data_IF_605080490246
#
_entry.id   IF_605080490246
#
_cell.length_a   1.000
_cell.length_b   1.000
_cell.length_c   1.000
_cell.angle_alpha   90.00
_cell.angle_beta   90.00
_cell.angle_gamma   90.00
#
_symmetry.space_group_name_H-M   'P 1'
#
loop_
_entity.id
_entity.type
_entity.pdbx_description
1 polymer ?
#
# COMPACT_ATOMS: atom_id res chain seq x y z
N UNK A 1 -3.64 -22.04 -2.88
CA UNK A 1 -5.18 -22.36 -2.47
C UNK A 1 -5.03 -21.33 -0.67
N UNK A 2 -4.20 -20.91 -0.31
CA UNK A 2 -3.57 -20.44 1.16
C UNK A 2 -3.93 -21.40 2.33
N UNK A 3 -3.65 -22.71 1.76
CA UNK A 3 -3.19 -24.13 2.80
C UNK A 3 -1.62 -23.75 3.31
N UNK A 4 -1.59 -24.54 4.60
CA UNK A 4 -0.40 -24.02 5.39
C UNK A 4 0.21 -25.95 5.49
N UNK A 5 1.41 -25.89 4.96
CA UNK A 5 2.25 -26.97 4.55
C UNK A 5 3.44 -26.96 5.47
N UNK A 6 3.57 -28.71 5.66
CA UNK A 6 5.16 -28.64 5.88
C UNK A 6 6.59 -27.84 5.54
N UNK A 7 7.47 -27.72 6.40
CA UNK A 7 8.38 -26.94 5.59
C UNK A 7 8.72 -27.88 4.06
N UNK A 8 9.06 -29.16 4.40
CA UNK A 8 9.83 -29.71 3.41
C UNK A 8 8.65 -30.07 1.91
N UNK A 9 7.74 -29.43 2.15
CA UNK A 9 6.33 -29.37 1.26
C UNK A 9 6.49 -28.00 0.41
N UNK A 10 6.80 -26.72 1.08
CA UNK A 10 7.04 -25.75 1.22
C UNK A 10 8.20 -25.54 -0.11
N UNK A 11 9.13 -26.40 0.27
CA UNK A 11 10.89 -26.32 -0.40
C UNK A 11 10.73 -26.90 -2.03
N UNK A 12 9.88 -27.88 -1.93
CA UNK A 12 9.54 -28.52 -2.90
C UNK A 12 8.45 -27.69 -3.88
N UNK A 13 7.81 -27.32 -3.53
CA UNK A 13 6.53 -25.64 -4.20
C UNK A 13 7.19 -24.71 -4.30
N UNK A 14 8.54 -24.03 -4.50
CA UNK A 14 9.03 -22.90 -3.53
C UNK A 14 8.35 -22.06 -4.33
N UNK A 15 7.97 -22.17 -5.70
CA UNK A 15 7.29 -21.05 -6.45
C UNK A 15 5.76 -20.59 -6.22
N UNK A 16 5.12 -21.78 -5.44
CA UNK A 16 4.00 -21.77 -4.73
C UNK A 16 3.87 -21.11 -3.48
N UNK A 17 5.34 -20.84 -2.86
CA UNK A 17 5.04 -20.77 -1.13
C UNK A 17 5.76 -19.25 -1.28
N UNK A 18 6.84 -18.54 -2.28
CA UNK A 18 7.63 -17.26 -2.46
C UNK A 18 6.12 -16.48 -3.15
N UNK A 19 5.34 -16.42 -2.74
CA UNK A 19 3.85 -15.18 -3.29
C UNK A 19 2.97 -15.34 -2.35
N UNK A 20 3.09 -15.97 -1.10
CA UNK A 20 2.05 -16.49 -0.36
C UNK A 20 1.10 -16.08 0.30
N UNK A 21 2.25 -14.99 0.85
CA UNK A 21 1.76 -13.93 2.08
C UNK A 21 0.19 -13.31 2.20
N UNK A 22 0.30 -12.74 1.16
CA UNK A 22 -1.05 -12.10 0.68
C UNK A 22 -2.45 -12.87 0.64
N UNK A 23 -2.51 -14.33 0.53
CA UNK A 23 -3.10 -15.50 0.43
C UNK A 23 -3.87 -15.79 1.84
N UNK A 24 -2.71 -15.54 3.22
CA UNK A 24 -3.27 -15.56 4.38
C UNK A 24 -4.14 -14.53 4.77
N UNK A 25 -3.36 -13.50 4.77
CA UNK A 25 -4.54 -12.33 4.78
C UNK A 25 -5.39 -12.71 4.01
N UNK A 26 -6.22 -12.90 3.19
CA UNK A 26 -7.06 -12.89 2.20
C UNK A 26 -7.87 -13.50 2.71
N UNK A 27 -7.74 -15.07 3.02
CA UNK A 27 -8.43 -16.22 3.67
C UNK A 27 -8.83 -15.67 4.79
N UNK A 28 -8.15 -14.96 5.90
CA UNK A 28 -8.65 -14.36 6.97
C UNK A 28 -9.64 -13.30 7.36
N UNK A 29 -9.48 -12.46 6.11
CA UNK A 29 -10.50 -11.22 5.82
C UNK A 29 -11.75 -11.54 5.00
N UNK A 30 -11.83 -12.94 4.59
CA UNK A 30 -13.10 -13.21 3.99
C UNK A 30 -14.07 -13.42 4.83
N UNK A 31 -14.39 -13.50 6.40
CA UNK A 31 -15.03 -13.88 7.45
C UNK A 31 -15.52 -12.49 7.74
N UNK A 32 -15.21 -11.41 7.39
CA UNK A 32 -16.08 -9.74 7.28
C UNK A 32 -16.45 -9.41 6.67
N UNK A 33 -16.32 -10.39 5.48
CA UNK A 33 -17.43 -9.85 4.05
C UNK A 33 -18.41 -10.05 3.70
N UNK A 34 -19.42 -9.76 3.54
CA UNK A 34 -20.96 -9.71 3.25
C UNK A 34 -20.92 -10.88 1.80
N UNK A 35 -22.03 -11.33 1.72
CA UNK A 35 -22.18 -12.50 0.53
C UNK A 35 -22.38 -11.30 -0.68
N UNK A 36 -21.84 -11.69 -1.91
CA UNK A 36 -21.92 -10.77 -2.82
C UNK A 36 -19.92 -10.28 -3.48
N UNK A 37 -19.84 -9.49 -4.26
CA UNK A 37 -18.28 -8.95 -4.62
C UNK A 37 -17.96 -7.98 -3.50
N UNK A 38 -16.37 -8.24 -3.06
CA UNK A 38 -15.94 -7.67 -2.17
C UNK A 38 -14.16 -7.20 -2.59
N UNK A 39 -13.42 -6.23 -1.85
CA UNK A 39 -12.67 -5.97 -2.02
C UNK A 39 -11.55 -5.80 -1.12
N UNK A 40 -10.54 -6.46 -0.64
CA UNK A 40 -9.41 -6.23 0.19
C UNK A 40 -8.26 -5.16 -0.65
N UNK A 41 -8.06 -4.14 0.40
CA UNK A 41 -7.17 -3.23 -0.05
C UNK A 41 -6.01 -3.29 1.01
N UNK A 42 -4.75 -3.67 0.54
CA UNK A 42 -3.79 -4.21 1.88
C UNK A 42 -2.67 -2.68 1.23
N UNK A 43 -2.47 -2.17 2.29
CA UNK A 43 -1.50 -0.91 1.51
C UNK A 43 0.07 -1.06 2.88
N UNK A 44 0.94 -1.59 2.42
CA UNK A 44 1.96 -1.85 3.20
C UNK A 44 2.90 -0.54 2.90
N UNK A 45 4.11 -0.78 3.30
CA UNK A 45 5.43 0.07 3.51
C UNK A 45 5.90 -0.10 2.10
N UNK A 46 6.30 -0.95 1.52
CA UNK A 46 6.60 -1.09 0.12
C UNK A 46 5.22 -1.18 -1.20
N UNK A 47 4.46 -2.08 -1.21
CA UNK A 47 3.40 -2.49 -1.79
C UNK A 47 2.11 -2.05 -1.47
N UNK A 48 0.84 -2.78 -2.64
CA UNK A 48 -0.66 -2.51 -2.36
C UNK A 48 -1.19 -3.54 -2.85
N UNK A 49 -1.52 -5.00 -2.34
CA UNK A 49 -2.04 -5.35 -2.25
C UNK A 49 -4.15 -5.26 -3.01
N UNK A 50 -4.76 -5.37 -3.63
CA UNK A 50 -6.01 -5.68 -4.71
C UNK A 50 -6.11 -6.54 -4.61
N UNK A 51 -6.83 -7.26 -4.00
CA UNK A 51 -7.91 -8.41 -4.47
C UNK A 51 -9.30 -8.64 -3.83
N UNK A 52 -10.01 -9.31 -5.57
CA UNK A 52 -11.06 -9.65 -5.31
C UNK A 52 -12.04 -10.91 -4.64
N UNK A 53 -13.11 -10.50 -3.92
CA UNK A 53 -13.81 -11.49 -3.38
C UNK A 53 -15.18 -12.14 -3.96
N UNK A 54 -15.24 -12.85 -4.05
CA UNK A 54 -16.68 -13.08 -4.11
C UNK A 54 -17.24 -14.61 -2.87
N UNK A 55 -18.33 -13.95 -2.36
CA UNK A 55 -18.88 -14.58 -1.11
C UNK A 55 -17.81 -15.02 0.28
N UNK A 56 -17.01 -13.79 0.48
CA UNK A 56 -15.92 -14.40 1.31
C UNK A 56 -14.89 -15.23 0.67
N UNK A 57 -14.49 -15.53 -0.39
CA UNK A 57 -13.34 -15.98 -0.74
C UNK A 57 -12.75 -15.65 -2.18
N UNK A 58 -11.53 -15.33 -1.79
CA UNK A 58 -10.58 -14.62 -3.04
C UNK A 58 -10.46 -14.86 -4.29
N UNK A 59 -10.67 -14.27 -5.29
CA UNK A 59 -10.83 -14.10 -6.56
C UNK A 59 -9.20 -14.04 -7.06
N UNK A 60 -8.38 -14.66 -7.57
CA UNK A 60 -7.11 -13.68 -7.93
C UNK A 60 -7.18 -14.87 -9.42
N UNK A 61 -6.28 -13.89 -10.38
CA UNK A 61 -5.80 -14.43 -11.61
C UNK A 61 -3.91 -14.51 -11.26
N UNK A 62 -3.70 -13.75 -11.28
CA UNK A 62 -1.93 -14.12 -10.41
C UNK A 62 -1.55 -15.19 -9.71
N UNK A 63 -0.61 -15.94 -9.79
CA UNK A 63 0.27 -17.34 -8.70
C UNK A 63 1.10 -16.69 -8.17
N UNK A 64 1.82 -15.60 -9.02
CA UNK A 64 3.42 -15.02 -9.33
C UNK A 64 2.99 -13.29 -8.81
N UNK A 65 3.99 -13.28 -8.59
CA UNK A 65 4.08 -11.42 -8.46
C UNK A 65 4.09 -10.54 -9.61
N UNK A 66 5.21 -11.27 -10.19
CA UNK A 66 4.54 -10.80 -11.62
C UNK A 66 3.01 -11.01 -12.45
N UNK A 67 2.47 -12.03 -11.83
CA UNK A 67 0.96 -12.32 -13.18
C UNK A 67 0.53 -10.80 -12.40
N UNK A 68 0.38 -11.18 -10.92
CA UNK A 68 -0.20 -9.75 -9.89
C UNK A 68 -0.09 -8.55 -9.99
N UNK A 69 1.40 -8.42 -11.01
CA UNK A 69 1.60 -6.92 -11.37
C UNK A 69 1.04 -6.68 -12.79
N UNK A 70 1.06 -7.86 -13.13
CA UNK A 70 0.16 -7.67 -14.93
C UNK A 70 -0.88 -7.55 -14.56
N UNK A 71 -2.05 -8.38 -13.70
CA UNK A 71 -3.00 -8.14 -13.65
C UNK A 71 -3.91 -6.72 -12.96
N UNK A 72 -2.60 -6.42 -11.97
CA UNK A 72 -3.32 -5.31 -10.72
C UNK A 72 -3.77 -5.75 -9.34
N UNK A 73 -2.97 -6.83 -9.44
CA UNK A 73 -3.59 -7.52 -8.11
C UNK A 73 -2.45 -7.12 -6.84
N UNK A 74 -1.55 -6.82 -7.88
CA UNK A 74 -0.44 -6.22 -6.61
C UNK A 74 0.19 -4.72 -7.31
N UNK A 75 0.34 -3.57 -6.84
CA UNK A 75 1.05 -2.17 -7.24
C UNK A 75 2.34 -2.27 -6.55
N UNK A 76 3.27 -2.02 -7.07
CA UNK A 76 4.74 -2.12 -6.49
C UNK A 76 4.62 -0.52 -6.02
N UNK A 77 3.89 -0.01 -4.94
CA UNK A 77 4.28 1.08 -4.00
C UNK A 77 3.70 1.11 -3.05
N UNK A 78 4.48 1.74 -1.99
CA UNK A 78 3.74 1.74 -0.53
C UNK A 78 4.05 3.03 -0.18
N UNK A 79 3.54 2.88 1.03
CA UNK A 79 3.90 4.60 1.77
C UNK A 79 4.99 4.93 2.56
N UNK A 80 6.48 3.94 2.59
CA UNK A 80 7.90 4.02 2.96
C UNK A 80 8.38 4.30 2.04
N UNK A 81 8.39 3.29 1.50
CA UNK A 81 9.94 2.84 0.63
C UNK A 81 9.82 3.59 -0.89
N UNK A 82 8.78 3.44 -1.48
CA UNK A 82 8.47 4.06 -3.04
C UNK A 82 9.82 5.40 -3.35
N UNK A 83 10.68 5.44 -3.89
CA UNK A 83 11.37 6.40 -4.52
C UNK A 83 10.13 7.29 -5.09
N UNK A 84 10.08 8.73 -5.07
CA UNK A 84 9.77 9.58 -5.00
C UNK A 84 9.43 9.62 -6.76
N UNK A 85 10.68 9.48 -8.14
CA UNK A 85 10.67 9.92 -9.04
C UNK A 85 9.96 7.99 -10.21
N UNK A 86 9.22 7.88 -9.47
CA UNK A 86 9.21 6.35 -9.59
C UNK A 86 7.39 6.17 -9.78
N UNK A 87 7.23 7.83 -8.62
CA UNK A 87 5.88 7.99 -8.61
C UNK A 87 4.96 9.09 -9.42
N UNK A 88 6.11 10.24 -9.52
CA UNK A 88 5.59 11.10 -10.65
C UNK A 88 6.68 11.76 -11.62
N UNK A 89 6.96 12.15 -12.74
CA UNK A 89 7.84 12.65 -13.55
C UNK A 89 8.18 14.19 -13.27
N UNK A 90 7.16 14.98 -12.61
CA UNK A 90 7.49 16.36 -11.95
C UNK A 90 6.42 16.83 -11.35
N UNK A 91 6.46 17.40 -10.82
CA UNK A 91 5.49 18.17 -9.31
C UNK A 91 5.84 19.72 -9.23
N UNK A 92 4.56 20.30 -8.63
CA UNK A 92 4.80 21.68 -8.63
C UNK A 92 5.78 22.44 -7.99
N UNK A 93 6.50 23.40 -8.14
CA UNK A 93 7.44 24.15 -7.59
C UNK A 93 6.69 25.59 -7.98
N UNK A 94 6.70 26.26 -7.31
CA UNK A 94 5.84 27.59 -7.26
C UNK A 94 5.04 27.92 -8.27
N UNK A 95 4.72 28.94 -9.37
CA UNK A 95 4.54 28.64 -10.55
C UNK A 95 4.46 27.94 -11.71
N UNK A 96 5.33 27.03 -11.94
CA UNK A 96 5.80 25.96 -12.81
C UNK A 96 5.62 24.33 -12.33
N UNK A 97 5.74 23.42 -13.23
CA UNK A 97 5.80 22.05 -13.23
C UNK A 97 7.69 21.95 -13.13
N UNK A 98 8.10 21.28 -12.08
CA UNK A 98 9.50 20.81 -12.42
C UNK A 98 9.99 19.13 -12.81
N UNK A 99 10.69 18.66 -13.14
CA UNK A 99 11.01 17.19 -13.40
C UNK A 99 11.34 16.73 -11.97
N UNK A 100 11.40 15.63 -11.31
CA UNK A 100 11.53 14.79 -10.10
C UNK A 100 13.28 14.56 -11.32
N UNK A 101 14.56 14.47 -10.26
CA UNK A 101 15.50 13.80 -10.32
C UNK A 101 15.24 12.30 -10.51
N UNK A 102 15.94 11.72 -11.39
CA UNK A 102 15.74 10.00 -11.20
C UNK A 102 16.84 9.30 -10.88
N UNK A 103 17.02 10.22 -9.31
CA UNK A 103 18.10 9.81 -8.42
C UNK A 103 17.06 9.34 -7.09
N UNK A 104 17.50 8.35 -5.89
CA UNK A 104 16.82 7.65 -4.81
C UNK A 104 17.57 8.84 -3.88
N UNK A 105 17.07 10.39 -3.65
CA UNK A 105 16.67 11.18 -2.97
C UNK A 105 15.80 11.02 -1.54
N UNK A 106 14.15 10.80 -2.12
CA UNK A 106 13.51 10.86 -1.27
C UNK A 106 12.14 9.32 -1.46
N UNK A 107 11.67 9.42 -0.73
CA UNK A 107 10.66 8.18 -0.73
C UNK A 107 9.29 8.84 -0.59
N UNK A 108 8.25 8.33 -0.38
CA UNK A 108 6.44 8.31 0.08
C UNK A 108 6.81 8.16 1.32
N UNK A 109 7.73 7.93 2.18
CA UNK A 109 7.63 8.31 3.74
C UNK A 109 8.16 9.89 3.88
N UNK A 110 8.58 10.42 3.06
CA UNK A 110 9.11 11.83 3.35
C UNK A 110 7.76 12.71 2.85
N UNK A 111 7.19 12.11 1.92
CA UNK A 111 5.32 13.08 1.47
C UNK A 111 4.66 13.10 2.52
N UNK A 112 4.23 11.97 3.05
CA UNK A 112 3.51 11.66 4.04
C UNK A 112 3.90 11.95 5.41
N UNK A 113 4.96 11.61 5.89
CA UNK A 113 5.33 12.69 6.91
C UNK A 113 4.94 14.18 6.95
N UNK A 114 5.47 14.97 5.72
CA UNK A 114 5.33 16.10 5.28
C UNK A 114 3.71 16.80 5.71
N UNK A 115 2.99 15.62 5.14
CA UNK A 115 1.35 15.50 4.97
C UNK A 115 0.70 14.91 6.50
N UNK A 116 1.61 14.61 7.17
CA UNK A 116 0.93 13.93 8.36
C UNK A 116 0.21 12.92 8.58
N UNK A 117 0.18 11.88 7.40
CA UNK A 117 -0.22 10.73 7.44
C UNK A 117 0.42 9.64 7.83
N UNK A 118 1.76 10.47 8.13
CA UNK A 118 2.52 8.99 9.21
C UNK A 118 3.07 10.48 9.76
N UNK A 119 3.65 9.21 11.20
CA UNK A 119 4.05 10.34 12.03
C UNK A 119 5.83 10.57 11.82
N UNK A 120 6.80 11.46 12.34
CA UNK A 120 8.04 11.44 12.80
C UNK A 120 8.82 10.46 13.47
N UNK A 121 9.80 10.07 13.08
CA UNK A 121 10.60 8.94 13.89
C UNK A 121 11.90 9.76 13.62
N UNK A 122 12.38 10.15 15.42
CA UNK A 122 13.64 10.58 15.39
C UNK A 122 14.49 9.21 15.40
N UNK A 123 14.15 8.04 15.33
CA UNK A 123 15.35 6.72 15.98
C UNK A 123 15.04 6.29 14.40
N UNK A 124 14.55 6.39 13.38
CA UNK A 124 14.05 6.19 12.26
C UNK A 124 15.36 6.75 11.14
N UNK A 125 16.41 5.95 11.09
CA UNK A 125 17.38 6.41 9.94
C UNK A 125 17.51 5.21 8.86
N UNK A 126 16.26 4.88 8.55
CA UNK A 126 16.09 4.72 6.98
C UNK A 126 15.89 4.98 5.64
N UNK A 127 16.03 6.67 5.91
CA UNK A 127 15.52 7.09 5.07
C UNK A 127 16.70 7.21 3.74
N UNK A 128 16.46 8.25 2.41
CA UNK A 128 16.86 7.91 1.56
C UNK A 128 18.64 8.45 1.98
N UNK A 129 18.43 9.14 2.60
CA UNK A 129 20.06 9.85 3.10
C UNK A 129 20.89 9.44 4.32
N UNK A 130 20.35 8.94 5.01
CA UNK A 130 20.41 7.85 6.10
C UNK A 130 20.56 8.80 7.10
N UNK A 131 19.47 10.31 7.38
CA UNK A 131 18.42 10.82 8.60
C UNK A 131 17.38 10.55 8.74
N UNK A 132 17.51 11.11 10.04
CA UNK A 132 16.06 11.02 11.12
C UNK A 132 14.73 11.24 9.92
N UNK A 133 13.40 10.60 10.11
CA UNK A 133 11.99 10.76 9.57
C UNK A 133 11.41 11.38 10.06
N UNK A 134 11.89 12.71 10.12
CA UNK A 134 11.02 13.92 10.76
C UNK A 134 10.89 14.85 9.84
N UNK A 135 9.54 15.80 9.39
CA UNK A 135 9.80 16.76 8.49
C UNK A 135 11.01 17.86 8.66
N UNK A 136 11.50 18.15 9.08
CA UNK A 136 12.57 18.86 9.08
C UNK A 136 13.57 18.18 7.74
N UNK A 137 14.01 16.92 8.23
CA UNK A 137 14.95 15.82 7.41
C UNK A 137 14.19 15.49 6.39
N UNK A 138 13.41 15.52 5.82
CA UNK A 138 12.19 14.99 4.30
C UNK A 138 12.29 16.30 3.74
N UNK A 139 11.82 17.45 4.32
CA UNK A 139 11.83 18.99 3.46
C UNK A 139 13.71 18.67 2.67
N UNK A 140 14.24 18.45 3.33
CA UNK A 140 15.73 18.59 2.57
C UNK A 140 16.21 17.27 1.79
N UNK A 141 15.53 16.34 1.93
CA UNK A 141 15.16 15.63 0.66
C UNK A 141 14.37 15.49 -0.28
N UNK A 142 12.86 16.14 0.00
CA UNK A 142 12.41 16.76 -1.28
C UNK A 142 12.78 18.03 -2.03
N UNK A 143 13.62 18.71 -1.15
CA UNK A 143 14.52 19.57 -2.00
C UNK A 143 15.19 19.20 -3.00
N UNK A 144 16.08 18.31 -2.59
CA UNK A 144 17.10 17.25 -3.54
C UNK A 144 16.21 16.74 -4.35
N UNK A 145 15.26 16.61 -4.61
CA UNK A 145 14.50 15.54 -5.48
C UNK A 145 13.98 16.46 -6.81
N UNK A 146 14.35 17.49 -6.39
CA UNK A 146 14.03 18.85 -7.86
C UNK A 146 15.47 19.63 -7.79
N UNK A 147 16.66 18.98 -7.56
CA UNK A 147 18.05 19.96 -7.52
C UNK A 147 17.76 21.44 -6.70
N UNK A 148 16.92 21.32 -5.95
CA UNK A 148 16.77 23.29 -5.67
C UNK A 148 17.57 23.03 -4.21
N UNK A 149 18.03 24.23 -3.78
CA UNK A 149 18.71 24.53 -2.52
C UNK A 149 18.16 24.41 -1.28
N UNK A 150 18.21 24.09 -0.24
CA UNK A 150 17.30 23.09 1.18
C UNK A 150 17.41 24.31 1.71
N UNK A 151 18.27 25.90 1.31
CA UNK A 151 17.51 26.99 2.40
C UNK A 151 16.72 27.95 1.87
N UNK A 152 16.49 27.72 -0.19
CA UNK A 152 15.42 28.26 -0.90
C UNK A 152 14.01 27.48 -0.26
N UNK A 153 14.00 26.37 -0.05
CA UNK A 153 12.81 25.29 -0.62
C UNK A 153 12.01 25.37 0.72
N UNK A 154 11.15 26.13 1.37
CA UNK A 154 10.59 26.15 2.45
C UNK A 154 9.13 25.43 2.21
N UNK A 155 8.73 24.84 3.51
CA UNK A 155 8.05 23.85 3.89
C UNK A 155 6.34 24.25 2.73
N UNK A 156 5.92 25.63 2.37
CA UNK A 156 4.71 25.54 0.87
C UNK A 156 5.48 24.48 0.42
N UNK A 157 6.47 24.89 -0.03
CA UNK A 157 7.35 24.20 -1.77
C UNK A 157 7.16 22.24 -1.32
N UNK A 158 7.65 22.26 -0.19
CA UNK A 158 7.74 20.52 0.61
C UNK A 158 5.87 19.98 0.25
N UNK A 159 5.14 20.90 1.04
CA UNK A 159 3.54 20.31 1.09
C UNK A 159 3.02 19.99 -0.33
N UNK A 160 3.17 21.33 -1.02
CA UNK A 160 2.67 20.79 -2.60
C UNK A 160 3.58 19.66 -3.38
N UNK A 161 5.04 19.45 -3.53
CA UNK A 161 5.17 18.38 -3.85
C UNK A 161 4.67 16.98 -3.19
N UNK A 162 4.46 16.92 -2.21
CA UNK A 162 3.87 15.88 -1.35
C UNK A 162 2.51 15.61 -1.69
N UNK A 163 1.91 16.76 -1.74
CA UNK A 163 0.18 16.21 -2.10
C UNK A 163 0.03 15.71 -3.62
N UNK A 164 0.92 16.07 -4.66
CA UNK A 164 1.20 15.68 -6.12
C UNK A 164 1.36 13.80 -6.12
N UNK A 165 2.66 14.12 -4.93
CA UNK A 165 3.13 12.43 -4.94
C UNK A 165 1.98 11.89 -4.69
N UNK A 166 1.17 12.20 -3.48
CA UNK A 166 0.17 11.67 -3.08
C UNK A 166 -0.98 11.60 -3.68
N UNK A 167 -1.63 12.33 -4.53
CA UNK A 167 -2.46 12.66 -5.52
C UNK A 167 -2.20 11.35 -6.50
N UNK A 168 -0.77 11.70 -6.75
CA UNK A 168 -0.42 10.41 -7.91
C UNK A 168 -0.34 8.94 -7.66
N UNK A 169 -0.01 8.58 -6.62
CA UNK A 169 0.38 7.38 -6.23
C UNK A 169 -1.36 6.72 -5.42
N UNK A 170 -2.10 7.51 -5.14
CA UNK A 170 -3.87 7.53 -5.92
C UNK A 170 -4.24 7.00 -6.58
N UNK A 171 -3.96 8.12 -7.68
CA UNK A 171 -4.35 7.44 -9.22
C UNK A 171 -3.90 5.93 -9.71
N UNK A 172 -2.09 5.61 -9.28
CA UNK A 172 -1.84 4.31 -9.69
C UNK A 172 -3.08 3.20 -8.90
N UNK A 173 -3.01 3.34 -7.29
CA UNK A 173 -4.05 2.56 -7.07
C UNK A 173 -5.82 2.22 -7.45
N UNK A 174 -5.82 3.65 -7.77
CA UNK A 174 -7.43 3.73 -8.23
C UNK A 174 -7.38 2.87 -9.31
N UNK A 175 -6.22 2.74 -10.42
CA UNK A 175 -6.24 2.52 -11.31
C UNK A 175 -6.19 0.84 -11.50
N UNK A 176 -5.59 0.41 -10.25
CA UNK A 176 -5.35 -0.88 -10.15
C UNK A 176 -6.64 -1.82 -9.73
N UNK A 177 -7.51 -0.83 -9.36
CA UNK A 177 -8.70 -1.00 -8.79
C UNK A 177 -9.80 -1.48 -9.63
N UNK A 178 -9.88 -0.14 -10.38
CA UNK A 178 -10.62 -0.50 -11.50
C UNK A 178 -10.00 -1.53 -12.18
N UNK A 179 -9.26 -2.05 -12.56
CA UNK A 179 -8.64 -2.97 -13.68
C UNK A 179 -9.00 -4.21 -12.86
N UNK A 180 -9.25 -4.45 -11.40
CA UNK A 180 -9.84 -5.73 -10.52
C UNK A 180 -10.99 -5.78 -10.85
N UNK A 181 -11.89 -4.52 -10.62
CA UNK A 181 -13.35 -4.23 -10.70
C UNK A 181 -13.79 -4.60 -11.74
N UNK A 182 -13.19 -4.78 -13.24
CA UNK A 182 -13.84 -4.65 -14.05
C UNK A 182 -13.52 -6.13 -14.71
N UNK A 183 -13.54 -7.36 -13.97
CA UNK A 183 -13.49 -8.42 -14.17
C UNK A 183 -15.02 -9.12 -13.44
N UNK A 184 -15.63 -8.27 -12.69
CA UNK A 184 -16.78 -8.65 -12.23
C UNK A 184 -18.55 -7.46 -12.96
N UNK A 185 -19.35 -7.90 -12.77
CA UNK A 185 -20.20 -6.97 -13.21
C UNK A 185 -21.10 -6.35 -12.18
N UNK A 186 -20.32 -6.55 -10.93
CA UNK A 186 -21.35 -6.20 -10.08
C UNK A 186 -20.24 -5.73 -9.27
N UNK A 187 -20.90 -4.61 -8.59
CA UNK A 187 -20.28 -3.36 -7.57
C UNK A 187 -20.14 -3.81 -6.36
N UNK A 188 -18.40 -3.85 -5.99
CA UNK A 188 -18.02 -4.34 -4.52
C UNK A 188 -19.14 -3.71 -3.59
N UNK A 189 -19.59 -4.82 -2.54
CA UNK A 189 -20.95 -4.70 -1.32
C UNK A 189 -19.94 -4.02 -0.43
N UNK A 190 -18.72 -4.46 -0.20
CA UNK A 190 -17.61 -4.01 1.03
C UNK A 190 -16.49 -4.08 0.62
N UNK A 191 -15.82 -3.20 1.29
CA UNK A 191 -14.18 -3.18 1.04
C UNK A 191 -13.42 -3.37 2.25
N UNK A 192 -12.70 -3.85 2.88
CA UNK A 192 -11.68 -4.29 3.76
C UNK A 192 -10.63 -3.31 3.85
N UNK A 193 -10.31 -2.70 4.23
CA UNK A 193 -9.31 -1.64 4.50
C UNK A 193 -7.79 -2.70 5.35
N UNK A 194 -6.65 -2.68 5.26
CA UNK A 194 -5.62 -3.47 5.65
C UNK A 194 -4.10 -2.35 5.57
N UNK A 195 -3.30 -2.97 6.42
CA UNK A 195 -2.15 -2.29 6.76
C UNK A 195 -2.14 -0.73 7.35
N UNK A 196 -1.10 -0.12 7.32
CA UNK A 196 -0.54 1.11 8.09
C UNK A 196 -0.69 2.42 6.88
N UNK A 197 -0.85 2.02 5.76
CA UNK A 197 -1.37 2.95 4.73
C UNK A 197 -2.75 2.88 4.13
N UNK A 198 -3.48 2.53 5.22
CA UNK A 198 -5.18 2.74 4.72
C UNK A 198 -5.55 3.73 4.21
N UNK A 199 -4.67 5.16 4.71
CA UNK A 199 -5.61 6.03 4.23
C UNK A 199 -5.17 6.63 2.77
N UNK A 200 -4.22 6.04 1.90
CA UNK A 200 -3.58 6.13 0.63
C UNK A 200 -4.90 5.14 -0.04
N UNK A 201 -4.71 3.84 0.42
CA UNK A 201 -6.68 3.20 0.01
C UNK A 201 -7.63 3.79 0.02
N UNK A 202 -7.79 5.10 0.92
CA UNK A 202 -9.09 5.88 1.08
C UNK A 202 -9.11 6.91 -0.18
N UNK A 203 -8.06 7.84 -0.22
CA UNK A 203 -8.22 8.48 -1.36
C UNK A 203 -8.20 7.98 -2.53
N UNK A 204 -7.74 6.67 -2.89
CA UNK A 204 -8.05 5.67 -4.20
C UNK A 204 -9.14 5.62 -3.95
N UNK A 205 -10.05 5.50 -3.37
CA UNK A 205 -11.40 5.19 -2.89
C UNK A 205 -12.28 6.28 -3.51
N UNK A 206 -12.09 7.41 -3.00
CA UNK A 206 -12.93 8.76 -2.75
C UNK A 206 -12.35 9.16 -4.33
N UNK A 207 -11.46 9.01 -5.10
CA UNK A 207 -11.23 9.60 -6.50
C UNK A 207 -12.01 8.50 -7.39
N UNK A 208 -12.62 7.13 -6.82
CA UNK A 208 -13.40 6.22 -8.08
C UNK A 208 -14.82 6.62 -8.00
N UNK A 209 -15.04 7.34 -6.36
CA UNK A 209 -16.22 7.37 -6.35
C UNK A 209 -17.39 6.07 -5.86
N UNK A 210 -16.47 5.44 -5.01
CA UNK A 210 -16.80 4.06 -4.84
C UNK A 210 -17.98 3.93 -3.73
N UNK A 211 -19.27 4.05 -3.72
CA UNK A 211 -20.27 4.07 -2.20
C UNK A 211 -20.26 2.30 -1.97
N UNK A 212 -19.57 2.23 -0.85
CA UNK A 212 -19.80 0.89 -0.38
C UNK A 212 -19.58 0.62 1.39
N UNK A 213 -19.61 -0.41 1.62
CA UNK A 213 -19.27 -0.72 3.58
C UNK A 213 -17.90 -0.53 3.16
N UNK A 214 -17.00 -0.07 4.21
CA UNK A 214 -15.47 0.04 4.62
C UNK A 214 -15.56 -0.32 5.50
N UNK A 215 -14.67 -1.59 5.73
CA UNK A 215 -14.21 -2.18 6.58
C UNK A 215 -12.92 -2.53 7.45
N UNK A 216 -12.58 -1.35 8.50
CA UNK A 216 -11.10 -0.98 8.83
C UNK A 216 -10.45 -2.09 9.19
N UNK A 217 -9.49 -3.15 9.16
CA UNK A 217 -9.18 -4.06 10.41
C UNK A 217 -8.03 -2.95 11.40
N UNK A 218 -7.89 -1.98 11.02
CA UNK A 218 -7.14 -1.37 12.30
C UNK A 218 -8.04 -0.97 13.15
N UNK A 219 -9.99 -0.47 12.91
CA UNK A 219 -10.62 -0.44 13.70
C UNK A 219 -11.21 -1.60 14.09
N UNK A 220 -11.15 -2.83 13.57
CA UNK A 220 -11.25 -3.98 13.82
C UNK A 220 -10.51 -5.08 14.95
N UNK A 221 -9.50 -4.79 14.75
CA UNK A 221 -7.97 -5.78 15.27
C UNK A 221 -6.97 -4.63 16.05
N UNK A 222 -7.06 -3.47 15.97
CA UNK A 222 -6.02 -2.23 16.49
C UNK A 222 -4.72 -2.00 15.58
N UNK A 223 -4.44 -1.00 16.39
CA UNK A 223 -3.13 -0.35 15.16
C UNK A 223 -2.06 -1.41 15.16
N UNK A 224 -1.58 -2.21 15.65
CA UNK A 224 -0.43 -2.66 15.97
C UNK A 224 -1.08 -3.79 15.08
N UNK A 225 -1.58 -4.64 15.08
CA UNK A 225 -2.38 -5.84 14.41
C UNK A 225 -2.24 -5.50 12.87
N UNK A 226 -3.12 -4.60 12.79
CA UNK A 226 -3.58 -4.05 11.16
C UNK A 226 -1.74 -3.67 10.42
N UNK A 227 -0.61 -2.94 11.31
CA UNK A 227 0.30 -3.03 10.47
C UNK A 227 1.09 -4.71 10.49
N UNK A 228 0.43 -5.33 10.54
CA UNK A 228 1.38 -6.51 10.37
C UNK A 228 0.32 -8.17 10.70
N UNK A 229 -0.97 -7.72 9.50
CA UNK A 229 -2.18 -8.48 9.69
C UNK A 229 -1.93 -9.58 8.95
N UNK A 230 -0.72 -10.13 8.02
CA UNK A 230 -0.63 -11.40 7.47
C UNK A 230 0.09 -11.85 8.56
N UNK A 231 0.83 -11.32 9.50
CA UNK A 231 1.43 -12.72 10.61
C UNK A 231 0.06 -13.12 11.96
N UNK A 232 -0.52 -12.12 11.80
CA UNK A 232 -1.98 -11.84 12.81
C UNK A 232 -2.89 -12.83 11.96
N UNK A 233 -3.12 -12.78 11.02
CA UNK A 233 -3.77 -14.01 10.04
C UNK A 233 -3.22 -15.07 9.79
N UNK A 234 -1.70 -15.09 9.65
CA UNK A 234 -1.56 -16.44 10.02
C UNK A 234 -0.98 -17.01 10.99
N UNK A 235 -1.07 -16.15 12.05
CA UNK A 235 -1.36 -17.04 13.29
C UNK A 235 -2.86 -17.43 13.91
N UNK A 236 -3.66 -16.69 13.45
CA UNK A 236 -5.32 -17.40 13.41
C UNK A 236 -5.46 -18.39 12.65
N UNK A 237 -5.20 -18.68 11.73
CA UNK A 237 -5.58 -19.37 10.58
C UNK A 237 -4.44 -21.19 11.45
N UNK A 238 -3.59 -20.55 11.57
CA UNK A 238 -2.54 -21.90 12.26
C UNK A 238 -3.23 -22.23 13.49
N UNK A 239 -3.80 -21.56 14.48
CA UNK A 239 -4.54 -21.99 15.73
C UNK A 239 -5.78 -22.87 15.13
N UNK A 240 -6.60 -22.12 14.16
CA UNK A 240 -7.89 -22.85 13.75
C UNK A 240 -7.49 -24.16 13.30
N UNK A 241 -6.47 -24.43 12.44
CA UNK A 241 -6.23 -25.65 11.31
C UNK A 241 -5.26 -26.50 13.02
N UNK A 242 -4.62 -26.05 14.06
CA UNK A 242 -3.79 -27.25 14.89
C UNK A 242 -5.25 -27.09 15.55
N UNK A 243 -6.03 -26.35 16.12
CA UNK A 243 -7.17 -26.51 17.05
C UNK A 243 -6.85 -26.46 18.63
N UNK A 244 -5.34 -25.12 18.34
CA UNK A 244 -4.87 -25.23 20.04
C UNK A 244 -4.98 -23.54 20.41
#
# INVERSE_FOLDING_TARGET
DGALVAPPVAKRRYTEASAANWHALARFVGRYMELGTALLLDVGSTTCDVVLFRDGLPLHKGATDTQRLISGEMVYTGVERSPLCAIAREVPYRDRMCPLAHEYFATTQDAYVILGDLNEDSANYYSADGRPATKAYARNRLARSICADADDFNHRDAIAISQTIAEAQAEHLASAIERVLARTNDAPRSIVLSGHGEFLARRALEQLGIECVLISLRMQLGRTVARCSTAHALAVIAQEVTGA
#
